data_IF_982284790928
#
_entry.id   IF_982284790928
#
_cell.length_a   1.000
_cell.length_b   1.000
_cell.length_c   1.000
_cell.angle_alpha   90.00
_cell.angle_beta   90.00
_cell.angle_gamma   90.00
#
_symmetry.space_group_name_H-M   'P 1'
#
loop_
_entity.id
_entity.type
_entity.pdbx_description
1 polymer ?
#
# COMPACT_ATOMS: atom_id res chain seq x y z
N UNK A 1 -17.11 11.26 -18.26
CA UNK A 1 -16.53 10.36 -17.57
C UNK A 1 -15.88 10.70 -16.41
N UNK A 2 -15.95 11.75 -15.84
CA UNK A 2 -15.53 11.92 -14.43
C UNK A 2 -15.40 10.72 -12.89
N UNK A 3 -13.97 10.28 -13.21
CA UNK A 3 -14.60 9.33 -11.90
C UNK A 3 -14.16 10.47 -10.90
N UNK A 4 -15.19 10.74 -9.89
CA UNK A 4 -14.54 10.24 -8.26
C UNK A 4 -13.82 9.66 -7.99
N UNK A 5 -12.51 10.02 -7.69
CA UNK A 5 -11.69 9.27 -6.86
C UNK A 5 -12.40 8.62 -5.66
N UNK A 6 -12.89 7.69 -5.57
CA UNK A 6 -14.14 6.83 -4.35
C UNK A 6 -12.62 5.94 -4.14
N UNK A 7 -12.13 5.95 -3.00
CA UNK A 7 -11.31 5.17 -2.39
C UNK A 7 -11.56 3.92 -2.95
N UNK A 8 -11.01 3.08 -3.66
CA UNK A 8 -11.13 2.09 -4.24
C UNK A 8 -10.68 0.97 -3.07
N UNK A 9 -11.86 0.11 -2.87
CA UNK A 9 -11.42 -0.64 -1.02
C UNK A 9 -10.31 -1.34 -2.33
N UNK A 10 -9.42 -1.68 -0.72
CA UNK A 10 -8.53 -2.49 -0.71
C UNK A 10 -8.71 -3.95 -0.81
N UNK A 11 -8.66 -4.59 -1.94
CA UNK A 11 -8.93 -6.13 -1.71
C UNK A 11 -7.59 -7.35 -1.37
N UNK A 12 -8.42 -8.23 -0.65
CA UNK A 12 -7.06 -9.26 0.30
C UNK A 12 -6.00 -9.30 -0.33
N UNK A 13 -6.15 -9.56 -2.16
CA UNK A 13 -4.49 -9.83 -2.07
C UNK A 13 -3.98 -8.88 -2.63
N UNK A 14 -4.27 -7.64 -2.91
CA UNK A 14 -3.79 -6.12 -3.17
C UNK A 14 -3.54 -6.21 -1.32
N UNK A 15 -4.04 -6.37 -0.35
CA UNK A 15 -3.41 -6.21 1.21
C UNK A 15 -2.24 -7.08 1.26
N UNK A 16 -2.25 -7.84 0.95
CA UNK A 16 -1.39 -9.64 1.11
C UNK A 16 -0.07 -9.15 0.30
N UNK A 17 -0.05 -8.65 -1.01
CA UNK A 17 0.54 -8.08 -1.72
C UNK A 17 1.20 -6.87 -1.05
N UNK A 18 1.04 -5.69 -0.17
CA UNK A 18 1.91 -4.75 0.08
C UNK A 18 2.09 -5.25 0.97
N UNK A 19 1.35 -6.30 2.32
CA UNK A 19 2.20 -6.60 3.57
C UNK A 19 3.47 -7.45 3.35
N UNK A 20 3.84 -7.72 2.07
CA UNK A 20 4.88 -8.97 1.92
C UNK A 20 5.74 -7.76 1.71
N UNK A 21 5.99 -6.32 1.26
CA UNK A 21 6.82 -5.84 1.11
C UNK A 21 6.74 -4.66 2.03
N UNK A 22 5.88 -4.95 3.19
CA UNK A 22 5.40 -3.90 4.59
C UNK A 22 7.37 -3.39 5.33
N UNK A 23 7.76 -4.61 5.25
CA UNK A 23 8.79 -4.55 6.16
C UNK A 23 9.71 -3.45 5.68
N UNK A 24 10.16 -3.69 4.43
CA UNK A 24 10.81 -3.07 3.03
C UNK A 24 10.74 -1.62 3.37
N UNK A 25 9.10 -1.06 3.66
CA UNK A 25 8.40 0.20 3.87
C UNK A 25 8.59 1.08 5.36
N UNK A 26 8.71 -0.02 6.23
CA UNK A 26 8.64 0.22 7.44
C UNK A 26 9.58 1.23 7.74
N UNK A 27 11.31 1.16 7.43
CA UNK A 27 12.17 2.46 7.25
C UNK A 27 12.07 3.82 6.38
N UNK A 28 10.73 3.80 5.97
CA UNK A 28 10.46 4.59 4.96
C UNK A 28 10.19 4.22 3.24
N UNK A 29 8.89 4.30 2.64
CA UNK A 29 8.24 4.06 1.82
C UNK A 29 8.66 4.97 0.67
N UNK A 30 9.67 5.07 0.16
CA UNK A 30 10.31 6.15 -1.19
C UNK A 30 9.28 5.98 -2.23
N UNK A 31 9.34 6.63 -3.04
CA UNK A 31 8.71 6.57 -4.36
C UNK A 31 8.77 5.45 -5.32
N UNK A 32 10.25 5.17 -5.65
CA UNK A 32 10.75 4.26 -6.25
C UNK A 32 10.73 2.79 -5.77
N UNK A 33 11.01 2.66 -4.35
CA UNK A 33 10.64 1.49 -3.47
C UNK A 33 8.82 1.05 -4.13
N UNK A 34 7.67 1.72 -3.17
CA UNK A 34 6.46 2.10 -3.99
C UNK A 34 6.23 1.16 -5.53
N UNK A 35 7.16 1.96 -6.86
CA UNK A 35 6.93 1.79 -7.78
C UNK A 35 7.23 0.08 -7.93
N UNK A 36 8.62 -0.29 -7.52
CA UNK A 36 9.14 -1.53 -7.71
C UNK A 36 7.98 -2.98 -7.19
N UNK A 37 7.46 -2.44 -6.31
CA UNK A 37 6.59 -3.16 -5.47
C UNK A 37 5.30 -3.26 -6.26
N UNK A 38 4.86 -2.28 -7.03
CA UNK A 38 3.75 -2.49 -7.61
C UNK A 38 4.44 -3.12 -9.25
N UNK A 39 5.47 -3.18 -9.94
CA UNK A 39 6.01 -4.18 -10.82
C UNK A 39 6.29 -5.21 -10.55
N UNK A 40 6.50 -5.49 -9.53
CA UNK A 40 7.01 -7.04 -8.60
C UNK A 40 5.39 -7.60 -8.41
N UNK A 41 4.39 -6.95 -7.77
CA UNK A 41 3.57 -7.79 -7.51
C UNK A 41 2.22 -7.40 -8.66
N UNK A 42 2.27 -6.80 -10.06
CA UNK A 42 1.67 -6.92 -10.91
C UNK A 42 1.18 -8.42 -11.29
N UNK A 43 0.17 -8.83 -11.71
CA UNK A 43 -1.11 -7.88 -11.92
C UNK A 43 -2.03 -7.10 -11.03
N UNK A 44 -1.90 -7.82 -10.01
CA UNK A 44 -2.71 -7.41 -8.56
C UNK A 44 -2.46 -6.07 -8.36
N UNK A 45 -1.50 -5.12 -8.18
CA UNK A 45 -1.46 -3.49 -7.99
C UNK A 45 -1.41 -2.29 -9.16
N UNK A 46 -1.63 -3.25 -9.95
CA UNK A 46 -1.09 -2.66 -11.55
C UNK A 46 -2.64 -1.04 -11.35
N UNK A 47 -3.55 -1.83 -11.04
CA UNK A 47 -4.65 -0.47 -10.40
C UNK A 47 -4.10 0.55 -9.69
N UNK A 48 -3.58 0.56 -9.17
CA UNK A 48 -3.12 1.63 -7.83
C UNK A 48 -1.72 2.27 -8.40
N UNK A 49 -1.99 3.27 -7.66
CA UNK A 49 -0.44 3.93 -7.89
C UNK A 49 0.45 4.35 -6.49
N UNK A 50 1.98 4.62 -6.68
CA UNK A 50 2.52 4.65 -6.09
C UNK A 50 2.30 5.41 -4.35
N UNK A 51 1.40 6.76 -4.51
CA UNK A 51 0.65 7.61 -3.45
C UNK A 51 -0.54 6.11 -2.69
N UNK A 52 -1.28 5.60 -3.79
CA UNK A 52 -2.01 4.96 -2.67
C UNK A 52 -1.54 3.70 -2.16
N UNK A 53 -0.15 2.88 -2.81
CA UNK A 53 0.43 2.16 -1.82
C UNK A 53 1.20 2.88 -0.45
N UNK A 54 2.02 4.26 -0.76
CA UNK A 54 2.15 4.64 0.56
C UNK A 54 1.11 5.38 1.39
N UNK A 55 0.09 5.86 1.18
CA UNK A 55 -0.74 5.75 2.01
C UNK A 55 -1.11 4.75 2.38
N UNK A 56 -1.47 3.36 2.08
CA UNK A 56 -1.90 1.93 2.70
C UNK A 56 -1.35 2.32 3.65
N UNK A 57 0.45 1.45 3.04
CA UNK A 57 1.62 1.35 4.56
C UNK A 57 1.18 2.60 5.40
N UNK A 58 1.47 3.87 5.49
CA UNK A 58 1.32 4.68 6.51
C UNK A 58 0.16 4.44 7.49
N UNK A 59 -0.82 4.14 6.63
CA UNK A 59 -2.14 3.47 7.85
C UNK A 59 -2.15 2.26 8.47
N UNK A 60 -1.81 1.29 7.66
CA UNK A 60 -1.34 0.25 8.52
C UNK A 60 -0.35 -0.05 9.22
N UNK A 61 0.77 1.03 8.84
CA UNK A 61 1.98 1.08 10.08
C UNK A 61 1.51 1.79 11.59
N UNK A 62 0.76 2.69 11.36
CA UNK A 62 -0.32 3.54 11.92
C UNK A 62 -1.19 2.77 12.64
N UNK A 63 -1.70 1.72 12.39
CA UNK A 63 -2.88 0.90 12.71
C UNK A 63 -1.76 -0.44 13.85
N UNK A 64 -0.82 -0.56 13.30
CA UNK A 64 0.01 -1.52 14.20
C UNK A 64 0.29 -1.02 15.26
N UNK A 65 0.44 -0.06 14.96
CA UNK A 65 1.32 0.84 16.51
C UNK A 65 0.27 1.65 17.29
N UNK A 66 -0.94 1.52 16.84
CA UNK A 66 -2.24 1.87 17.82
C UNK A 66 -2.79 0.48 18.25
N UNK A 67 -2.19 -0.38 17.74
CA UNK A 67 -2.58 -1.77 18.27
C UNK A 67 -2.04 -2.50 19.80
N UNK A 68 -0.59 -1.75 19.52
CA UNK A 68 0.24 -2.47 20.35
C UNK A 68 0.34 -1.26 21.31
N UNK A 69 -0.13 -0.55 21.31
CA UNK A 69 -0.39 0.77 22.60
C UNK A 69 -1.72 0.15 23.90
N UNK A 70 -2.43 -0.30 23.59
CA UNK A 70 -3.37 -1.19 24.33
C UNK A 70 -3.09 -2.53 25.06
#
# INVERSE_FOLDING_TARGET
HLQIKGKTPWNEQEKLAVKRHLAVFAEGARKKDCILCIEETSPVLQKRTWKDVKNYVYNEIIKITKSLKH
#
